data_IF_537510478783
#
_entry.id   IF_537510478783
#
_cell.length_a   1.000
_cell.length_b   1.000
_cell.length_c   1.000
_cell.angle_alpha   90.00
_cell.angle_beta   90.00
_cell.angle_gamma   90.00
#
_symmetry.space_group_name_H-M   'P 1'
#
loop_
_entity.id
_entity.type
_entity.pdbx_description
1 polymer ?
#
# COMPACT_ATOMS: atom_id res chain seq x y z
N UNK A 1 -30.36 -21.33 -1.94
CA UNK A 1 -28.80 -21.95 -1.49
C UNK A 1 -27.69 -20.63 -1.84
N UNK A 2 -27.26 -20.24 -1.00
CA UNK A 2 -26.59 -18.84 -0.59
C UNK A 2 -25.38 -19.69 -1.17
N UNK A 3 -24.37 -19.57 -2.27
CA UNK A 3 -23.09 -19.76 -2.74
C UNK A 3 -21.72 -18.54 -1.82
N UNK A 4 -21.04 -19.66 -1.11
CA UNK A 4 -19.97 -18.69 -0.07
C UNK A 4 -18.89 -18.49 -1.61
N UNK A 5 -18.31 -16.79 -1.53
CA UNK A 5 -17.41 -16.76 -2.35
C UNK A 5 -16.53 -16.33 -1.76
N UNK A 6 -15.69 -16.74 -1.51
CA UNK A 6 -13.80 -16.76 -0.94
C UNK A 6 -13.30 -15.19 -1.35
N UNK A 7 -13.23 -14.75 0.05
CA UNK A 7 -11.97 -13.57 -0.72
C UNK A 7 -10.11 -13.47 -0.38
N UNK A 8 -9.89 -13.33 -1.42
CA UNK A 8 -8.43 -13.55 -1.00
C UNK A 8 -7.99 -11.88 -1.59
N UNK A 9 -6.60 -11.53 -1.28
CA UNK A 9 -5.95 -10.47 -1.95
C UNK A 9 -4.32 -11.27 -2.37
N UNK A 10 -3.76 -10.96 -3.65
CA UNK A 10 -2.26 -11.22 -4.33
C UNK A 10 -1.62 -9.56 -4.45
N UNK A 11 -0.21 -10.00 -4.60
CA UNK A 11 0.89 -9.12 -4.64
C UNK A 11 1.07 -9.48 -5.92
N UNK A 12 1.55 -8.63 -7.38
CA UNK A 12 2.76 -8.90 -8.06
C UNK A 12 3.67 -7.74 -7.67
N UNK A 13 4.90 -8.51 -7.09
CA UNK A 13 6.11 -7.74 -7.06
C UNK A 13 6.78 -7.69 -8.18
N UNK A 14 7.44 -6.35 -8.80
CA UNK A 14 8.09 -6.31 -9.49
C UNK A 14 9.43 -5.60 -8.91
N UNK A 15 10.62 -6.42 -9.83
CA UNK A 15 12.02 -5.92 -9.70
C UNK A 15 12.42 -5.14 -11.02
N UNK A 16 13.35 -4.30 -10.79
CA UNK A 16 13.46 -3.41 -11.93
C UNK A 16 14.65 -3.83 -13.33
N UNK A 17 15.01 -5.06 -12.88
CA UNK A 17 15.85 -6.06 -13.61
C UNK A 17 14.50 -7.19 -14.87
N UNK A 18 13.47 -6.66 -14.82
CA UNK A 18 12.18 -7.32 -15.41
C UNK A 18 11.85 -8.76 -14.62
N UNK A 19 11.92 -8.30 -13.31
CA UNK A 19 12.17 -10.04 -12.42
C UNK A 19 10.55 -9.81 -11.63
N UNK A 20 9.93 -10.82 -11.18
CA UNK A 20 8.38 -11.06 -10.27
C UNK A 20 8.89 -12.26 -9.34
N UNK A 21 8.41 -11.49 -8.26
CA UNK A 21 8.67 -12.32 -7.12
C UNK A 21 7.37 -13.31 -7.06
N UNK A 22 7.82 -14.60 -6.96
CA UNK A 22 7.09 -15.96 -6.91
C UNK A 22 7.54 -16.89 -5.87
N UNK A 23 5.97 -17.22 -5.28
CA UNK A 23 6.48 -18.55 -4.01
C UNK A 23 6.57 -20.04 -4.92
N UNK A 24 6.41 -20.60 -4.65
CA UNK A 24 6.27 -22.64 -5.22
C UNK A 24 5.50 -23.02 -3.78
N UNK A 25 3.77 -23.35 -4.38
CA UNK A 25 2.68 -23.99 -3.56
C UNK A 25 3.28 -25.08 -2.75
N UNK A 26 3.17 -25.17 -1.44
CA UNK A 26 3.11 -26.16 -0.35
C UNK A 26 1.92 -27.04 -0.81
N UNK A 27 0.66 -26.72 -1.02
CA UNK A 27 -0.46 -27.51 -1.01
C UNK A 27 -0.99 -27.67 -2.08
N UNK A 28 -1.71 -28.31 -2.29
CA UNK A 28 -2.84 -28.45 -3.59
C UNK A 28 -3.87 -27.16 -3.23
N UNK A 29 -5.00 -27.49 -4.45
CA UNK A 29 -4.70 -27.33 -5.75
C UNK A 29 -3.13 -26.41 -6.44
N UNK A 30 -2.75 -27.31 -7.38
CA UNK A 30 -1.18 -26.77 -8.15
C UNK A 30 0.09 -26.82 -7.58
N UNK A 31 -0.23 -27.93 -6.07
CA UNK A 31 1.03 -27.91 -5.79
C UNK A 31 2.29 -28.33 -6.57
N UNK A 32 3.66 -27.87 -5.82
CA UNK A 32 4.93 -27.53 -6.60
C UNK A 32 4.90 -26.48 -7.46
N UNK A 33 3.38 -25.86 -8.35
CA UNK A 33 3.35 -24.80 -9.07
C UNK A 33 3.96 -23.46 -8.45
N UNK A 34 4.42 -22.23 -9.34
CA UNK A 34 4.34 -21.31 -8.78
C UNK A 34 3.25 -20.36 -8.74
N UNK A 35 2.84 -19.43 -7.73
CA UNK A 35 2.09 -18.10 -7.77
C UNK A 35 2.47 -17.04 -7.46
N UNK A 36 1.38 -16.18 -6.96
CA UNK A 36 1.88 -15.06 -6.48
C UNK A 36 1.90 -15.09 -5.60
N UNK A 37 2.84 -14.37 -4.39
CA UNK A 37 2.31 -14.35 -2.76
C UNK A 37 0.83 -13.52 -2.84
N UNK A 38 -0.01 -14.48 -1.44
CA UNK A 38 -1.40 -13.87 -1.52
C UNK A 38 -1.71 -14.79 -0.53
N UNK A 39 -3.50 -14.68 -0.13
CA UNK A 39 -3.69 -15.35 0.72
C UNK A 39 -5.24 -15.12 1.21
N UNK A 40 -6.26 -15.38 2.23
CA UNK A 40 -7.42 -15.18 2.24
C UNK A 40 -7.48 -13.65 2.92
N UNK A 41 -8.25 -12.79 2.90
CA UNK A 41 -8.55 -11.49 3.70
C UNK A 41 -9.30 -12.06 4.75
N UNK A 42 -8.53 -11.52 6.14
CA UNK A 42 -8.95 -12.16 7.20
C UNK A 42 -10.21 -11.07 8.01
N UNK A 43 -11.52 -11.81 8.39
CA UNK A 43 -12.15 -11.12 9.05
C UNK A 43 -12.11 -9.88 9.80
N UNK A 44 -12.64 -8.70 8.97
CA UNK A 44 -12.15 -6.98 9.10
C UNK A 44 -10.80 -6.47 9.16
N UNK A 45 -9.82 -7.55 7.75
CA UNK A 45 -8.82 -6.53 7.01
C UNK A 45 -8.89 -6.58 6.00
N UNK A 46 -8.46 -5.46 5.45
CA UNK A 46 -8.79 -4.77 4.02
C UNK A 46 -8.41 -5.64 2.93
N UNK A 47 -8.31 -5.96 1.99
CA UNK A 47 -7.43 -6.82 0.98
C UNK A 47 -6.32 -6.20 0.80
N UNK A 48 -6.24 -4.98 1.06
CA UNK A 48 -4.47 -4.24 0.56
C UNK A 48 -3.58 -5.01 1.95
N UNK A 49 -3.75 -4.93 3.04
CA UNK A 49 -3.52 -5.09 4.28
C UNK A 49 -2.96 -6.25 4.24
N UNK A 50 -4.26 -7.70 3.96
CA UNK A 50 -4.05 -8.99 4.02
C UNK A 50 -3.18 -9.50 2.24
N UNK A 51 -3.04 -8.68 1.99
CA UNK A 51 -1.91 -8.33 0.43
C UNK A 51 -0.08 -8.52 0.67
N UNK A 52 -0.26 -7.06 1.62
CA UNK A 52 1.01 -7.25 2.54
C UNK A 52 1.43 -7.90 3.97
N UNK A 53 0.79 -8.50 4.31
CA UNK A 53 0.69 -9.63 5.59
C UNK A 53 1.00 -10.60 4.49
N UNK A 54 0.74 -10.94 3.63
CA UNK A 54 0.64 -12.68 2.96
C UNK A 54 2.34 -12.27 2.02
N UNK A 55 2.04 -11.20 1.66
CA UNK A 55 3.98 -10.73 1.46
C UNK A 55 4.77 -10.97 2.27
N UNK A 56 4.70 -10.63 3.80
CA UNK A 56 5.43 -10.34 4.52
C UNK A 56 5.69 -12.32 4.93
N UNK A 57 4.53 -12.71 5.13
CA UNK A 57 4.68 -14.44 5.56
C UNK A 57 5.44 -15.05 4.62
N UNK A 58 5.00 -14.98 3.41
CA UNK A 58 5.14 -16.32 2.47
C UNK A 58 6.74 -15.62 1.65
N UNK A 59 7.39 -14.73 1.78
CA UNK A 59 8.19 -14.43 1.18
C UNK A 59 9.26 -13.44 2.00
N UNK A 60 9.10 -13.02 3.29
CA UNK A 60 10.08 -12.10 4.05
C UNK A 60 9.99 -10.67 3.50
N UNK A 61 9.26 -10.25 2.30
CA UNK A 61 9.58 -9.18 1.63
C UNK A 61 8.50 -8.11 2.52
N UNK A 62 9.15 -6.66 2.46
CA UNK A 62 8.79 -5.87 3.54
C UNK A 62 7.91 -4.89 2.45
N UNK A 63 6.61 -4.24 2.50
CA UNK A 63 5.99 -3.14 1.60
C UNK A 63 5.08 -3.33 2.65
N UNK A 64 4.69 -1.52 2.87
CA UNK A 64 3.37 -1.02 3.33
C UNK A 64 2.35 -1.29 2.71
N UNK A 65 1.36 -1.47 3.09
CA UNK A 65 -0.38 -2.09 2.73
C UNK A 65 -0.06 -0.66 1.94
N UNK A 66 0.19 0.75 2.32
CA UNK A 66 0.10 2.06 1.78
C UNK A 66 0.92 2.23 0.30
N UNK A 67 1.56 1.38 0.09
CA UNK A 67 2.73 1.70 -1.06
C UNK A 67 2.40 0.78 -2.13
N UNK A 68 1.01 -0.29 -2.05
CA UNK A 68 0.59 -0.90 -2.79
C UNK A 68 -0.34 -0.27 -3.77
N UNK A 69 -0.38 -0.66 -5.10
CA UNK A 69 -0.92 0.10 -5.93
C UNK A 69 -2.00 -0.81 -6.31
N UNK A 70 -3.34 -0.43 -6.21
CA UNK A 70 -4.29 -1.44 -7.16
C UNK A 70 -4.26 -1.94 -8.80
N UNK A 71 -4.19 -3.28 -8.83
CA UNK A 71 -4.48 -3.34 -10.39
C UNK A 71 -5.70 -3.87 -10.78
N UNK A 72 -6.67 -4.62 -10.08
CA UNK A 72 -8.06 -5.15 -10.22
C UNK A 72 -8.15 -5.90 -9.31
N UNK A 73 -9.50 -6.44 -9.91
CA UNK A 73 -10.55 -7.78 -8.84
C UNK A 73 -10.73 -8.85 -10.00
N UNK A 74 -9.92 -10.18 -9.52
CA UNK A 74 -10.20 -11.35 -10.81
C UNK A 74 -11.29 -12.05 -9.77
N UNK A 75 -12.57 -12.58 -10.47
CA UNK A 75 -13.59 -12.90 -9.91
C UNK A 75 -14.34 -13.99 -10.72
N UNK A 76 -14.39 -15.52 -10.58
CA UNK A 76 -14.86 -16.24 -10.61
C UNK A 76 -15.21 -17.42 -10.41
N UNK A 77 -16.35 -18.46 -10.85
CA UNK A 77 -16.04 -19.32 -9.98
C UNK A 77 -15.23 -20.70 -10.33
N UNK A 78 -14.78 -20.41 -11.87
CA UNK A 78 -13.35 -21.17 -12.62
C UNK A 78 -12.23 -20.95 -12.09
N UNK A 79 -11.66 -19.70 -11.70
CA UNK A 79 -10.57 -19.58 -11.24
C UNK A 79 -9.64 -20.19 -10.07
N UNK A 80 -10.78 -20.98 -9.85
CA UNK A 80 -10.40 -22.18 -8.19
C UNK A 80 -10.76 -23.22 -8.58
N UNK A 81 -10.23 -23.97 -8.32
CA UNK A 81 -11.12 -25.93 -8.18
C UNK A 81 -12.12 -25.91 -7.31
N UNK A 82 -11.80 -24.95 -6.06
CA UNK A 82 -12.11 -25.43 -4.33
C UNK A 82 -13.65 -24.94 -4.75
N UNK A 83 -13.67 -23.87 -5.94
CA UNK A 83 -15.25 -22.99 -5.82
C UNK A 83 -15.19 -21.62 -6.13
N UNK A 84 -15.94 -20.51 -5.87
CA UNK A 84 -16.45 -19.16 -6.24
C UNK A 84 -15.28 -18.39 -5.39
N UNK A 85 -13.88 -17.62 -5.94
CA UNK A 85 -13.29 -16.93 -5.60
C UNK A 85 -13.11 -15.62 -6.42
N UNK A 86 -12.95 -14.35 -5.32
CA UNK A 86 -12.79 -12.90 -5.84
C UNK A 86 -11.25 -12.32 -5.01
N UNK A 87 -10.24 -12.38 -5.70
CA UNK A 87 -8.80 -11.71 -5.50
C UNK A 87 -8.94 -10.51 -5.96
N UNK A 88 -8.25 -9.52 -4.69
CA UNK A 88 -8.12 -8.09 -4.92
C UNK A 88 -6.60 -8.42 -5.44
N UNK A 89 -6.12 -7.83 -7.07
CA UNK A 89 -4.59 -8.00 -6.88
C UNK A 89 -4.12 -6.36 -6.81
N UNK A 90 -2.95 -6.37 -6.17
CA UNK A 90 -2.00 -4.69 -5.96
C UNK A 90 -0.56 -5.18 -6.74
N UNK A 91 -0.19 -4.36 -6.68
CA UNK A 91 1.19 -3.96 -7.37
C UNK A 91 2.34 -3.61 -6.51
N UNK A 92 3.42 -4.12 -6.19
CA UNK A 92 4.58 -3.39 -5.54
C UNK A 92 5.52 -3.50 -6.34
N UNK A 93 6.43 -2.46 -6.47
CA UNK A 93 7.87 -2.29 -7.31
C UNK A 93 8.91 -1.89 -6.17
N UNK A 94 9.62 -2.71 -6.26
CA UNK A 94 11.00 -2.74 -5.24
C UNK A 94 12.12 -2.72 -6.32
N UNK A 95 13.30 -2.42 -5.10
CA UNK A 95 14.70 -2.35 -5.69
C UNK A 95 15.34 -3.69 -6.16
N UNK A 96 16.07 -3.58 -7.02
CA UNK A 96 17.08 -4.46 -6.93
C UNK A 96 17.70 -5.43 -5.82
N UNK A 97 17.40 -6.77 -5.87
CA UNK A 97 18.50 -7.38 -5.02
C UNK A 97 17.73 -7.47 -3.63
N UNK A 98 16.50 -7.58 -3.40
CA UNK A 98 16.01 -7.25 -2.12
C UNK A 98 15.53 -9.05 -1.87
N UNK A 99 16.41 -9.33 -0.47
CA UNK A 99 16.66 -10.46 -0.30
C UNK A 99 14.87 -11.49 0.25
N UNK A 100 14.74 -12.30 -0.19
CA UNK A 100 13.26 -12.97 0.21
C UNK A 100 13.77 -14.48 0.80
N UNK A 101 13.00 -14.83 1.59
CA UNK A 101 13.04 -16.35 2.50
C UNK A 101 11.58 -16.96 2.30
N UNK A 102 11.55 -17.71 1.92
CA UNK A 102 10.28 -18.76 2.00
C UNK A 102 9.59 -19.13 3.58
N UNK A 103 8.21 -18.47 3.64
CA UNK A 103 7.69 -18.71 4.73
C UNK A 103 6.74 -19.91 4.64
N UNK A 104 5.85 -20.51 5.77
CA UNK A 104 5.50 -21.75 6.30
C UNK A 104 4.82 -22.39 5.47
N UNK A 105 3.75 -21.46 4.37
CA UNK A 105 3.41 -22.11 3.04
C UNK A 105 3.76 -21.98 1.83
N UNK A 106 4.88 -21.75 1.91
CA UNK A 106 5.76 -21.75 0.39
C UNK A 106 7.28 -22.87 0.43
N UNK A 107 7.20 -23.61 -0.57
CA UNK A 107 8.34 -24.81 -0.41
C UNK A 107 9.60 -23.72 -0.61
N UNK A 108 8.98 -22.87 -1.77
CA UNK A 108 10.29 -21.82 -1.86
C UNK A 108 9.87 -20.22 -2.50
N UNK A 109 10.38 -19.42 -2.23
CA UNK A 109 10.19 -17.91 -2.94
C UNK A 109 11.42 -17.38 -3.73
N UNK A 110 11.41 -16.66 -4.89
CA UNK A 110 12.40 -16.68 -5.67
C UNK A 110 12.02 -15.48 -6.77
N UNK A 111 12.93 -15.11 -7.31
CA UNK A 111 12.90 -13.81 -8.62
C UNK A 111 12.98 -14.42 -9.61
N UNK A 112 12.16 -14.54 -10.49
CA UNK A 112 11.54 -15.22 -11.77
C UNK A 112 11.68 -14.62 -13.18
N UNK A 113 12.35 -14.30 -13.70
CA UNK A 113 12.62 -13.40 -15.08
C UNK A 113 11.29 -13.51 -15.57
N UNK A 114 10.71 -11.82 -15.97
CA UNK A 114 9.11 -12.05 -16.84
C UNK A 114 8.99 -12.61 -18.17
N UNK A 115 10.27 -12.68 -18.57
CA UNK A 115 10.16 -13.31 -20.27
C UNK A 115 10.34 -15.02 -19.99
N UNK A 116 10.70 -15.54 -19.29
CA UNK A 116 10.85 -16.86 -18.63
C UNK A 116 9.98 -17.46 -17.30
N UNK A 117 8.75 -17.57 -17.16
CA UNK A 117 8.33 -17.72 -16.07
C UNK A 117 7.93 -19.00 -16.59
N UNK A 118 7.71 -19.47 -15.05
CA UNK A 118 7.33 -21.10 -14.62
C UNK A 118 6.11 -21.13 -14.85
N UNK A 119 5.73 -22.52 -14.83
CA UNK A 119 4.51 -22.88 -14.39
C UNK A 119 3.44 -22.60 -13.81
N UNK A 120 2.32 -21.58 -13.69
CA UNK A 120 1.65 -20.90 -13.16
C UNK A 120 -0.06 -21.78 -12.41
N UNK A 121 0.01 -21.43 -11.30
CA UNK A 121 -0.76 -21.74 -10.23
C UNK A 121 -2.24 -20.39 -10.92
N UNK A 122 -3.12 -21.46 -10.82
CA UNK A 122 -4.61 -20.66 -11.19
C UNK A 122 -4.25 -19.19 -12.56
N UNK A 123 -5.06 -18.54 -12.13
CA UNK A 123 -5.01 -17.29 -13.49
C UNK A 123 -4.06 -16.00 -13.21
N UNK A 124 -2.68 -16.37 -12.44
CA UNK A 124 -1.94 -15.85 -12.27
C UNK A 124 -0.63 -15.51 -13.62
N UNK A 125 -0.75 -16.20 -14.74
CA UNK A 125 -0.04 -15.52 -15.91
C UNK A 125 -1.33 -14.29 -16.62
N UNK A 126 -2.45 -14.70 -16.20
CA UNK A 126 -3.29 -13.12 -16.66
C UNK A 126 -2.73 -12.37 -15.93
N UNK A 127 -2.84 -12.21 -14.25
CA UNK A 127 -2.44 -11.32 -13.84
C UNK A 127 -1.73 -10.67 -13.85
N UNK A 128 -0.26 -11.21 -13.77
CA UNK A 128 1.08 -11.00 -14.08
C UNK A 128 1.13 -10.00 -15.55
N UNK A 129 0.34 -10.54 -16.63
CA UNK A 129 0.13 -9.81 -18.17
C UNK A 129 -0.10 -8.75 -17.69
N UNK A 130 -1.44 -8.22 -17.08
CA UNK A 130 -2.37 -7.38 -16.71
C UNK A 130 -1.21 -5.96 -16.11
N UNK A 131 -0.63 -6.77 -15.13
CA UNK A 131 -0.31 -5.48 -13.90
C UNK A 131 1.38 -5.44 -14.79
N UNK A 132 1.76 -5.80 -15.72
CA UNK A 132 3.08 -5.07 -17.11
C UNK A 132 2.41 -3.99 -17.53
N UNK A 133 1.46 -3.87 -17.29
CA UNK A 133 0.77 -3.21 -18.73
C UNK A 133 0.40 -1.79 -17.39
N UNK A 134 0.04 -2.05 -16.49
CA UNK A 134 -0.02 -1.38 -15.53
C UNK A 134 1.10 -0.44 -15.76
N UNK A 135 1.32 1.42 -15.95
CA UNK A 135 2.47 2.25 -16.54
C UNK A 135 3.00 1.68 -15.15
N UNK A 136 4.64 2.05 -15.50
CA UNK A 136 5.68 2.24 -14.18
C UNK A 136 5.40 4.05 -14.10
N UNK A 137 3.85 3.61 -13.33
CA UNK A 137 3.71 4.88 -12.43
C UNK A 137 4.62 4.96 -12.09
N UNK A 138 5.65 6.28 -12.24
CA UNK A 138 6.92 6.57 -11.91
C UNK A 138 6.56 6.25 -10.03
N UNK A 139 7.55 5.44 -9.24
CA UNK A 139 7.68 5.63 -8.20
C UNK A 139 7.96 6.71 -7.60
N UNK A 140 6.71 7.19 -6.97
CA UNK A 140 6.06 8.21 -6.52
C UNK A 140 7.12 9.67 -6.55
N UNK A 141 6.91 10.09 -8.05
CA UNK A 141 7.47 10.82 -8.72
C UNK A 141 8.90 11.86 -7.73
N UNK A 142 9.87 11.18 -8.44
CA UNK A 142 10.96 12.13 -7.16
C UNK A 142 11.04 13.85 -7.58
N UNK A 143 10.64 14.17 -6.33
CA UNK A 143 10.14 15.21 -5.97
C UNK A 143 10.32 16.56 -7.25
N UNK A 144 8.94 16.40 -8.00
CA UNK A 144 8.54 18.02 -8.55
C UNK A 144 7.88 18.87 -8.05
N UNK A 145 8.28 19.52 -6.56
CA UNK A 145 8.26 20.44 -5.95
C UNK A 145 6.70 20.15 -5.73
N UNK A 146 6.17 18.72 -5.34
CA UNK A 146 5.56 18.20 -4.77
C UNK A 146 5.12 18.63 -3.17
N UNK A 147 3.47 18.42 -2.95
CA UNK A 147 3.21 17.99 -1.67
C UNK A 147 3.93 17.29 -0.60
N UNK A 148 4.48 17.56 0.44
CA UNK A 148 4.96 15.76 1.47
C UNK A 148 4.15 15.31 1.34
N UNK A 149 4.68 14.11 2.00
CA UNK A 149 3.96 12.83 2.36
C UNK A 149 2.98 12.92 3.09
N UNK A 150 1.47 12.68 3.12
CA UNK A 150 0.03 12.32 4.21
C UNK A 150 -0.10 14.01 4.12
N UNK A 151 0.65 14.82 3.17
CA UNK A 151 -0.18 16.38 3.57
C UNK A 151 -1.13 16.64 2.44
N UNK A 152 -2.24 16.87 2.93
CA UNK A 152 -3.42 16.88 2.36
C UNK A 152 -4.03 18.74 1.98
N UNK A 153 -3.20 19.67 3.27
CA UNK A 153 -3.29 20.85 2.93
C UNK A 153 -2.43 22.02 3.46
N UNK A 154 -2.01 23.01 3.07
CA UNK A 154 -0.97 23.34 3.30
C UNK A 154 -1.09 25.25 2.91
N UNK A 155 -0.67 25.65 4.04
CA UNK A 155 -0.63 27.05 4.31
C UNK A 155 0.57 27.97 4.50
N UNK A 156 0.80 28.96 3.73
CA UNK A 156 1.56 30.17 3.48
C UNK A 156 1.46 30.85 4.87
N UNK A 157 2.80 30.80 5.48
CA UNK A 157 2.99 31.80 6.84
C UNK A 157 3.60 33.33 6.47
N UNK A 158 3.17 34.24 7.05
CA UNK A 158 3.55 35.68 6.20
C UNK A 158 5.12 35.84 6.33
N UNK A 159 6.24 35.08 6.91
CA UNK A 159 7.07 34.99 7.05
C UNK A 159 7.50 33.77 6.30
N UNK A 160 6.72 33.00 5.40
CA UNK A 160 7.49 32.10 4.20
C UNK A 160 7.62 30.56 4.94
N UNK A 161 7.15 30.18 5.74
CA UNK A 161 7.49 29.12 6.61
C UNK A 161 5.80 28.51 5.94
N UNK A 162 5.79 27.24 6.38
CA UNK A 162 4.62 26.47 5.76
C UNK A 162 4.02 26.36 6.93
N UNK A 163 2.55 26.07 6.97
CA UNK A 163 2.06 24.73 8.01
C UNK A 163 1.01 23.70 7.16
N UNK A 164 1.66 22.98 7.60
CA UNK A 164 1.52 21.26 6.82
C UNK A 164 0.45 20.48 7.78
N UNK A 165 -1.24 20.08 7.35
CA UNK A 165 -2.00 19.59 7.82
C UNK A 165 -1.99 17.99 7.54
N UNK A 166 -1.64 17.46 8.21
CA UNK A 166 -1.13 15.79 7.85
C UNK A 166 -2.52 14.61 8.99
N UNK A 167 -3.06 13.96 7.95
CA UNK A 167 -3.63 12.99 8.05
C UNK A 167 -3.40 11.71 8.87
N UNK A 168 -3.91 11.72 9.73
CA UNK A 168 -2.98 10.49 11.06
C UNK A 168 -4.27 9.36 10.84
N UNK A 169 -3.42 8.24 10.87
CA UNK A 169 -4.26 6.98 10.62
C UNK A 169 -3.43 6.00 12.34
N UNK A 170 -4.38 5.71 12.99
CA UNK A 170 -4.17 4.28 13.33
C UNK A 170 -4.14 3.06 12.57
N UNK A 171 -3.96 1.71 12.99
CA UNK A 171 -3.90 0.60 12.69
C UNK A 171 -5.22 -0.32 12.90
N UNK A 172 -6.50 0.87 13.06
CA UNK A 172 -7.98 0.05 13.58
C UNK A 172 -9.07 0.83 12.19
N UNK A 173 -8.43 2.10 12.03
CA UNK A 173 -9.59 2.67 10.97
C UNK A 173 -9.44 3.38 9.71
N UNK A 174 -8.41 2.82 9.34
CA UNK A 174 -8.46 3.10 7.40
C UNK A 174 -9.64 2.76 6.97
N UNK A 175 -10.55 3.21 6.36
CA UNK A 175 -9.87 4.42 5.14
C UNK A 175 -9.71 5.81 6.08
N UNK A 176 -10.52 6.04 7.49
CA UNK A 176 -10.77 7.17 7.47
C UNK A 176 -9.70 7.28 8.87
N UNK A 177 -9.35 8.95 9.00
CA UNK A 177 -8.16 9.45 9.09
C UNK A 177 -8.92 9.23 11.20
N UNK A 178 -7.88 9.17 11.84
CA UNK A 178 -8.11 8.86 13.37
C UNK A 178 -7.81 10.98 14.00
N UNK A 179 -7.38 11.65 13.15
CA UNK A 179 -7.10 12.78 13.29
C UNK A 179 -6.26 13.53 12.41
N UNK A 180 -5.92 15.22 12.63
CA UNK A 180 -5.40 15.84 11.71
C UNK A 180 -4.09 16.32 12.37
N UNK A 181 -2.50 16.28 12.11
CA UNK A 181 -1.46 16.45 12.74
C UNK A 181 -1.42 18.37 11.46
N UNK A 182 -1.40 19.54 12.48
CA UNK A 182 -0.95 20.67 12.06
C UNK A 182 0.12 20.77 12.34
N UNK A 183 1.28 20.94 11.44
CA UNK A 183 2.80 21.24 11.61
C UNK A 183 3.13 22.21 11.33
N UNK A 184 3.79 23.35 11.57
CA UNK A 184 4.86 24.62 11.52
C UNK A 184 5.89 24.28 10.92
N UNK A 185 6.45 24.62 9.75
CA UNK A 185 7.89 24.62 9.47
C UNK A 185 8.62 25.23 10.01
N UNK A 186 7.93 27.08 10.74
CA UNK A 186 9.13 28.23 11.10
C UNK A 186 9.29 27.88 13.04
N UNK A 187 7.97 27.49 13.28
CA UNK A 187 7.45 27.52 14.77
C UNK A 187 7.84 26.10 15.34
N UNK A 188 7.57 26.00 17.01
CA UNK A 188 7.20 24.75 17.47
C UNK A 188 5.99 24.31 17.91
N UNK A 189 5.10 25.13 17.44
CA UNK A 189 3.59 25.14 17.37
C UNK A 189 2.89 24.04 16.20
N UNK A 190 3.09 22.34 16.92
CA UNK A 190 2.10 21.23 16.35
C UNK A 190 1.05 21.65 16.99
N UNK A 191 -0.68 20.98 16.47
CA UNK A 191 -1.31 20.54 16.92
C UNK A 191 -2.22 19.36 16.64
N UNK A 192 -2.74 19.34 17.22
CA UNK A 192 -3.67 17.86 16.89
C UNK A 192 -4.86 17.76 17.48
N UNK A 193 -5.61 17.38 16.01
CA UNK A 193 -7.23 17.88 16.31
C UNK A 193 -7.20 16.24 15.94
N UNK A 194 -7.70 15.48 17.08
CA UNK A 194 -8.07 14.01 17.36
C UNK A 194 -10.01 13.87 17.32
N UNK A 195 -10.52 12.94 16.42
CA UNK A 195 -11.43 12.17 16.84
C UNK A 195 -12.44 12.58 18.14
N UNK A 196 -13.29 13.78 18.19
CA UNK A 196 -14.94 13.00 18.53
C UNK A 196 -15.57 12.90 17.35
N UNK A 197 -16.26 11.97 17.93
CA UNK A 197 -17.57 11.35 16.65
C UNK A 197 -17.86 12.49 16.20
N UNK A 198 -18.15 13.27 17.15
CA UNK A 198 -19.38 14.78 16.74
C UNK A 198 -18.56 15.94 15.90
N UNK A 199 -17.16 15.80 15.84
CA UNK A 199 -16.58 16.76 15.03
C UNK A 199 -16.09 16.67 14.16
N UNK A 200 -15.99 18.15 13.18
CA UNK A 200 -15.29 18.19 11.92
C UNK A 200 -14.17 18.36 11.76
N UNK A 201 -13.33 17.85 12.66
CA UNK A 201 -12.16 17.91 12.82
C UNK A 201 -10.93 18.11 11.57
N UNK A 202 -11.36 17.68 10.68
CA UNK A 202 -10.71 18.75 9.50
C UNK A 202 -10.79 20.03 9.34
N UNK A 203 -12.29 20.59 9.12
CA UNK A 203 -12.59 21.74 9.43
C UNK A 203 -11.87 23.01 10.27
N UNK A 204 -11.87 22.24 11.36
CA UNK A 204 -10.92 22.60 12.61
C UNK A 204 -9.60 23.00 12.30
N UNK A 205 -9.27 21.97 12.13
CA UNK A 205 -7.52 21.97 11.35
C UNK A 205 -7.37 23.08 10.69
N UNK A 206 -7.90 23.14 9.49
CA UNK A 206 -8.23 24.28 8.40
C UNK A 206 -8.08 25.74 8.67
N UNK A 207 -8.98 26.02 9.82
CA UNK A 207 -9.27 27.00 10.62
C UNK A 207 -8.37 27.39 11.30
N UNK A 208 -7.52 26.67 11.97
CA UNK A 208 -6.54 26.87 12.95
C UNK A 208 -5.46 27.05 11.96
N UNK A 209 -5.31 26.15 11.10
CA UNK A 209 -4.28 26.37 10.09
C UNK A 209 -4.08 27.84 9.43
N UNK A 210 -5.42 28.16 9.20
CA UNK A 210 -5.23 29.65 8.26
C UNK A 210 -5.18 30.73 9.06
N UNK A 211 -5.56 30.56 10.66
CA UNK A 211 -5.10 31.78 11.59
C UNK A 211 -3.78 31.22 12.46
N UNK A 212 -3.29 30.15 12.02
CA UNK A 212 -1.93 30.63 12.29
C UNK A 212 -1.19 30.87 11.10
N UNK A 213 -1.37 30.50 9.79
CA UNK A 213 -0.48 31.21 9.06
C UNK A 213 -0.62 32.56 8.70
N UNK A 214 -1.29 33.48 9.09
CA UNK A 214 -1.74 34.77 9.33
C UNK A 214 -0.74 35.27 10.45
N UNK A 215 -1.30 34.62 11.40
CA UNK A 215 -0.37 35.46 12.26
C UNK A 215 1.55 34.92 12.78
N UNK A 216 1.82 33.79 11.81
CA UNK A 216 3.48 33.24 12.26
C UNK A 216 3.93 34.16 11.23
N UNK A 217 5.45 34.77 12.51
CA UNK A 217 6.14 35.89 12.05
C UNK A 217 7.62 34.35 12.24
N UNK A 218 7.83 33.32 12.67
CA UNK A 218 8.84 32.67 12.13
C UNK A 218 9.35 32.26 10.75
N UNK A 219 10.76 32.22 10.71
CA UNK A 219 10.96 31.99 9.18
C UNK A 219 11.06 30.40 9.73
N UNK A 220 11.37 29.86 7.92
CA UNK A 220 11.33 28.59 7.50
C UNK A 220 12.39 27.99 8.52
N UNK A 221 12.52 27.07 9.51
CA UNK A 221 13.94 26.30 10.04
C UNK A 221 14.22 25.71 9.14
N UNK A 222 15.92 25.43 9.24
CA UNK A 222 16.76 24.97 8.62
C UNK A 222 16.46 23.15 8.64
N UNK A 223 16.73 22.80 7.24
CA UNK A 223 16.44 20.97 6.88
C UNK A 223 17.56 20.32 8.27
N UNK A 224 16.87 19.53 9.16
CA UNK A 224 17.65 19.06 9.97
C UNK A 224 17.90 17.97 8.96
N UNK A 225 19.79 18.02 9.10
CA UNK A 225 20.78 17.25 8.43
C UNK A 225 20.75 15.74 9.38
#
# INVERSE_FOLDING_TARGET
>A
MTETIHYTADVVVLAPDSRVLLIERRWAPFEGRWALPGGHVDAGEYSREAAARELVEETGVRVASGDLSPVGTWAGRDRDPRGWYATDVYLARVPAGVPVTAGDDARDARWWPLDGLPPLAFDHADIIAVARLAPSGTGRPAAAAGWPEGVFARYLTVAGATVDLIKRYDAWSVPDPVGVLSRCSGCWRDEIHATDPTDDFERESRTWAQQHAEQCRALPRPAQS
#
